data_IF_392838425752
#
_entry.id   IF_392838425752
#
_cell.length_a   1.000
_cell.length_b   1.000
_cell.length_c   1.000
_cell.angle_alpha   90.00
_cell.angle_beta   90.00
_cell.angle_gamma   90.00
#
_symmetry.space_group_name_H-M   'P 1'
#
loop_
_entity.id
_entity.type
_entity.pdbx_description
1 polymer ?
#
# COMPACT_ATOMS: atom_id res chain seq x y z
N UNK A 1 23.18 -15.74 -15.19
CA UNK A 1 23.25 -14.59 -16.12
C UNK A 1 21.56 -14.32 -16.23
N UNK A 2 20.38 -14.93 -16.38
CA UNK A 2 19.17 -14.77 -16.70
C UNK A 2 18.51 -14.60 -15.42
N UNK A 3 19.44 -15.00 -13.62
CA UNK A 3 18.79 -14.50 -12.55
C UNK A 3 19.17 -13.21 -12.54
N UNK A 4 20.32 -12.77 -12.84
CA UNK A 4 20.95 -10.98 -12.96
C UNK A 4 19.93 -10.30 -13.85
N UNK A 5 19.64 -10.53 -15.03
CA UNK A 5 18.49 -10.02 -16.39
C UNK A 5 17.02 -9.67 -15.34
N UNK A 6 16.67 -10.79 -14.81
CA UNK A 6 15.22 -10.53 -14.35
C UNK A 6 15.52 -9.81 -13.23
N UNK A 7 16.88 -9.37 -12.18
CA UNK A 7 16.59 -8.99 -10.74
C UNK A 7 17.16 -7.01 -11.06
N UNK A 8 17.70 -6.87 -12.34
CA UNK A 8 18.17 -5.71 -12.99
C UNK A 8 16.74 -5.01 -12.88
N UNK A 9 16.04 -5.02 -13.47
CA UNK A 9 14.55 -4.13 -13.56
C UNK A 9 14.15 -4.08 -12.51
N UNK A 10 14.09 -4.99 -11.03
CA UNK A 10 13.20 -4.72 -10.27
C UNK A 10 14.38 -4.05 -9.23
N UNK A 11 15.40 -3.68 -9.50
CA UNK A 11 16.23 -2.96 -8.13
C UNK A 11 16.23 -1.31 -9.08
N UNK A 12 15.92 -1.74 -10.37
CA UNK A 12 15.22 0.15 -10.73
C UNK A 12 14.22 0.22 -10.48
N UNK A 13 13.30 -0.68 -10.44
CA UNK A 13 11.63 -0.40 -9.75
C UNK A 13 11.62 -0.22 -8.30
N UNK A 14 12.34 -0.97 -7.73
CA UNK A 14 12.43 -0.24 -5.85
C UNK A 14 13.49 1.05 -5.90
N UNK A 15 14.22 1.50 -7.15
CA UNK A 15 15.16 2.80 -7.23
C UNK A 15 14.69 3.85 -7.08
N UNK A 16 13.19 3.89 -8.29
CA UNK A 16 12.47 4.83 -8.44
C UNK A 16 11.64 5.00 -7.09
N UNK A 17 11.04 3.77 -6.90
CA UNK A 17 10.03 3.97 -5.90
C UNK A 17 10.77 4.71 -4.68
N UNK A 18 11.44 4.23 -4.26
CA UNK A 18 12.05 5.47 -3.34
C UNK A 18 12.48 6.64 -3.22
N UNK A 19 13.28 6.76 -4.87
CA UNK A 19 13.25 8.05 -5.44
C UNK A 19 11.92 8.96 -5.15
N UNK A 20 11.07 8.82 -5.77
CA UNK A 20 9.71 8.79 -6.08
C UNK A 20 9.03 9.54 -4.28
N UNK A 21 9.23 8.15 -3.27
CA UNK A 21 9.12 8.74 -1.97
C UNK A 21 9.76 9.72 -1.34
N UNK A 22 11.27 9.60 -1.35
CA UNK A 22 11.78 10.79 -0.94
C UNK A 22 11.77 12.14 -1.74
N UNK A 23 11.14 11.89 -2.95
CA UNK A 23 10.73 13.01 -3.35
C UNK A 23 9.08 14.04 -2.77
N UNK A 24 8.04 12.93 -2.31
CA UNK A 24 7.01 13.49 -1.62
C UNK A 24 7.44 14.04 0.07
N UNK A 25 8.92 13.63 0.30
CA UNK A 25 9.13 14.00 1.71
C UNK A 25 9.17 15.66 2.02
N UNK A 26 8.00 16.41 3.18
CA UNK A 26 8.34 17.83 3.00
C UNK A 26 7.17 18.47 2.05
N UNK A 27 6.26 17.54 1.66
CA UNK A 27 5.42 17.85 0.63
C UNK A 27 3.93 18.18 2.09
N UNK A 28 3.66 19.61 2.02
CA UNK A 28 2.38 19.81 2.90
C UNK A 28 1.11 18.59 2.63
N UNK A 29 0.78 18.36 3.48
CA UNK A 29 -0.31 17.05 3.72
C UNK A 29 -1.64 16.77 2.50
N UNK A 30 -1.73 16.19 2.21
CA UNK A 30 -2.67 16.20 0.85
C UNK A 30 -3.64 15.13 1.06
N UNK A 31 -4.86 14.76 1.02
CA UNK A 31 -5.83 13.71 0.49
C UNK A 31 -4.97 12.83 -0.57
N UNK A 32 -4.69 13.41 -1.91
CA UNK A 32 -3.71 13.02 -3.18
C UNK A 32 -2.55 12.16 -2.62
N UNK A 33 -1.88 12.55 -1.56
CA UNK A 33 -0.71 12.31 -1.20
C UNK A 33 -0.38 10.98 -0.23
N UNK A 34 -1.72 10.92 0.62
CA UNK A 34 -1.80 9.69 1.60
C UNK A 34 -1.94 8.55 0.13
N UNK A 35 -2.76 8.89 -0.75
CA UNK A 35 -3.19 7.55 -1.97
C UNK A 35 -1.92 7.44 -2.42
N UNK A 36 -0.92 8.21 -2.95
CA UNK A 36 -0.21 8.20 -3.73
C UNK A 36 1.31 7.38 -2.56
N UNK A 37 1.60 7.58 -1.51
CA UNK A 37 2.17 7.25 -0.52
C UNK A 37 1.79 5.49 -0.48
N UNK A 38 -0.05 5.61 -0.03
CA UNK A 38 -0.24 4.02 -0.01
C UNK A 38 -0.32 2.91 -1.64
N UNK A 39 0.18 4.03 -2.84
CA UNK A 39 0.46 3.18 -3.89
C UNK A 39 1.66 2.84 -4.46
N UNK A 40 2.51 3.82 -3.14
CA UNK A 40 4.36 3.74 -3.31
C UNK A 40 4.66 2.38 -2.37
N UNK A 41 3.73 2.18 -1.32
CA UNK A 41 4.29 0.88 -0.36
C UNK A 41 3.57 -0.18 -1.06
N UNK A 42 2.54 -0.13 -1.70
CA UNK A 42 2.34 -1.57 -2.15
C UNK A 42 3.03 -1.94 -3.24
N UNK A 43 3.72 -0.81 -3.86
CA UNK A 43 4.83 -1.28 -5.25
C UNK A 43 6.17 -1.60 -4.58
N UNK A 44 6.76 -1.04 -3.62
CA UNK A 44 7.88 -1.67 -2.93
C UNK A 44 7.51 -3.43 -2.24
N UNK A 45 6.03 -3.64 -2.06
CA UNK A 45 5.89 -4.78 -1.37
C UNK A 45 5.86 -5.69 -2.77
N UNK A 46 5.35 -5.34 -3.77
CA UNK A 46 5.32 -6.58 -4.81
C UNK A 46 6.79 -6.71 -5.14
N UNK A 47 7.41 -5.37 -5.48
CA UNK A 47 8.52 -5.44 -6.08
C UNK A 47 9.34 -6.67 -4.76
N UNK A 48 9.27 -6.84 -4.07
CA UNK A 48 9.98 -7.40 -2.84
C UNK A 48 9.95 -8.78 -2.88
N UNK A 49 8.38 -9.25 -3.22
CA UNK A 49 7.39 -9.95 -3.60
C UNK A 49 8.31 -11.12 -4.76
N UNK A 50 8.11 -10.04 -5.71
CA UNK A 50 8.84 -10.80 -6.88
C UNK A 50 10.15 -11.22 -6.49
N UNK A 51 11.22 -10.35 -6.21
CA UNK A 51 12.64 -10.72 -5.78
C UNK A 51 12.14 -12.16 -5.28
N UNK A 52 11.76 -12.14 -3.97
CA UNK A 52 11.51 -13.55 -3.17
C UNK A 52 10.72 -14.60 -3.96
N UNK A 53 10.36 -14.57 -4.91
CA UNK A 53 9.98 -15.57 -5.79
C UNK A 53 10.97 -16.33 -6.79
N UNK A 54 11.53 -15.62 -7.12
CA UNK A 54 12.93 -14.96 -8.75
C UNK A 54 14.08 -15.99 -7.46
N UNK A 55 14.50 -15.52 -6.01
CA UNK A 55 15.18 -16.30 -5.87
C UNK A 55 15.25 -17.61 -5.36
N UNK A 56 13.66 -18.14 -4.97
CA UNK A 56 13.09 -19.19 -4.72
C UNK A 56 13.58 -20.26 -5.78
N UNK A 57 13.12 -19.92 -6.88
CA UNK A 57 13.28 -20.48 -8.15
C UNK A 57 14.61 -20.77 -8.70
N UNK A 58 15.46 -19.82 -8.32
CA UNK A 58 16.99 -19.84 -8.49
C UNK A 58 17.68 -20.77 -7.67
N UNK A 59 17.08 -20.23 -6.47
CA UNK A 59 18.02 -21.35 -5.83
C UNK A 59 17.65 -23.19 -5.94
N UNK A 60 15.90 -22.88 -5.91
CA UNK A 60 15.75 -24.37 -6.30
C UNK A 60 16.72 -25.26 -7.69
N UNK A 61 16.01 -24.56 -9.18
CA UNK A 61 17.43 -24.67 -9.94
C UNK A 61 18.65 -25.19 -9.66
N UNK A 62 19.33 -24.58 -8.79
CA UNK A 62 20.62 -24.57 -8.61
C UNK A 62 20.76 -25.82 -7.50
N UNK A 63 19.94 -25.70 -6.59
CA UNK A 63 19.76 -27.41 -5.68
C UNK A 63 19.54 -28.67 -6.16
N UNK A 64 18.33 -28.54 -7.63
CA UNK A 64 18.27 -29.56 -8.26
C UNK A 64 19.30 -30.01 -9.33
N UNK A 65 20.28 -29.31 -9.48
CA UNK A 65 21.41 -29.33 -10.34
C UNK A 65 22.87 -29.44 -9.60
N UNK A 66 22.90 -29.65 -8.25
CA UNK A 66 23.69 -29.78 -7.16
C UNK A 66 24.21 -31.46 -7.35
N UNK A 67 25.24 -31.46 -7.30
CA UNK A 67 25.49 -33.17 -6.89
C UNK A 67 26.04 -33.20 -4.97
N UNK A 68 25.47 -33.67 -4.52
CA UNK A 68 25.14 -33.88 -3.34
C UNK A 68 26.24 -34.78 -2.69
N UNK A 69 27.04 -34.91 -1.76
CA UNK A 69 28.71 -35.38 -1.64
C UNK A 69 27.60 -36.03 -0.19
N UNK A 70 27.45 -36.91 0.44
CA UNK A 70 26.88 -37.12 1.57
C UNK A 70 28.14 -37.13 2.88
N UNK A 71 27.81 -36.45 3.87
CA UNK A 71 28.77 -36.50 4.80
C UNK A 71 28.17 -36.41 5.96
N UNK A 72 28.66 -37.37 7.80
CA UNK A 72 28.21 -37.48 8.34
C UNK A 72 27.92 -35.74 8.88
N UNK A 73 26.79 -35.62 9.87
CA UNK A 73 26.51 -34.52 10.39
C UNK A 73 25.67 -35.03 11.91
N UNK A 74 26.10 -34.22 12.53
CA UNK A 74 25.53 -34.39 14.11
C UNK A 74 24.21 -33.60 14.30
N UNK A 75 23.30 -34.01 14.10
CA UNK A 75 21.69 -33.69 13.91
C UNK A 75 21.28 -33.20 14.99
N UNK A 76 22.27 -33.17 16.24
CA UNK A 76 21.55 -32.44 17.29
C UNK A 76 21.70 -31.11 17.57
N UNK A 77 23.41 -30.96 16.79
CA UNK A 77 24.48 -29.80 16.71
C UNK A 77 23.21 -28.77 15.53
N UNK A 78 22.76 -29.57 14.63
CA UNK A 78 22.00 -28.52 13.16
C UNK A 78 21.26 -28.27 13.47
N UNK A 79 19.67 -29.29 14.61
CA UNK A 79 18.37 -28.81 15.06
C UNK A 79 18.74 -27.44 16.31
N UNK A 80 20.05 -27.62 17.14
CA UNK A 80 20.15 -26.51 17.86
C UNK A 80 20.30 -25.00 17.31
N UNK A 81 21.61 -25.09 16.13
CA UNK A 81 21.51 -23.81 15.69
C UNK A 81 20.46 -23.55 14.86
N UNK A 82 19.77 -24.29 13.95
CA UNK A 82 18.28 -23.65 13.56
C UNK A 82 17.48 -23.15 14.64
N UNK A 83 17.18 -23.97 15.80
CA UNK A 83 16.16 -23.55 16.60
C UNK A 83 17.17 -22.16 16.74
N UNK A 84 18.26 -21.76 17.49
CA UNK A 84 18.81 -20.62 18.21
C UNK A 84 18.48 -19.98 16.79
N UNK A 85 18.53 -19.75 15.82
CA UNK A 85 18.34 -18.75 14.40
C UNK A 85 16.93 -18.50 14.19
N UNK A 86 15.92 -19.24 14.87
CA UNK A 86 14.90 -19.25 14.55
C UNK A 86 14.41 -18.19 15.58
N UNK A 87 14.80 -18.70 16.80
CA UNK A 87 14.15 -18.31 18.20
C UNK A 87 14.53 -16.40 18.25
N UNK A 88 15.77 -16.08 17.74
CA UNK A 88 16.27 -14.44 16.99
C UNK A 88 15.78 -14.25 16.28
N UNK A 89 15.16 -14.77 15.24
CA UNK A 89 14.73 -13.59 14.14
C UNK A 89 12.86 -13.69 14.82
N UNK A 90 12.38 -14.58 15.74
CA UNK A 90 11.07 -14.57 16.24
C UNK A 90 11.32 -12.82 17.49
N UNK A 91 12.17 -12.82 17.72
CA UNK A 91 12.79 -11.64 18.90
C UNK A 91 11.43 -10.05 18.56
N UNK A 92 11.11 -10.23 19.78
CA UNK A 92 9.49 -8.85 19.57
C UNK A 92 9.79 -7.60 19.16
N UNK A 93 9.16 -7.33 17.85
CA UNK A 93 9.59 -5.82 17.04
C UNK A 93 8.67 -4.95 18.40
N UNK A 94 8.95 -3.93 18.80
CA UNK A 94 8.17 -2.57 19.67
C UNK A 94 6.79 -3.24 19.27
N UNK A 95 5.86 -2.95 20.24
CA UNK A 95 4.39 -3.59 19.61
C UNK A 95 4.57 -1.72 18.49
N UNK A 96 3.55 -1.69 17.72
CA UNK A 96 3.16 -0.36 16.65
C UNK A 96 2.94 0.56 17.96
N UNK A 97 2.98 1.56 17.92
CA UNK A 97 2.64 2.43 19.01
C UNK A 97 1.44 3.38 17.65
N UNK A 98 0.16 2.91 17.96
CA UNK A 98 -0.31 3.43 16.98
C UNK A 98 -1.08 5.02 18.12
N UNK A 99 -0.68 5.65 17.10
CA UNK A 99 -1.19 7.12 17.66
C UNK A 99 -2.84 6.96 18.44
N UNK A 100 -3.47 7.43 19.26
CA UNK A 100 -4.94 7.19 20.02
C UNK A 100 -5.14 8.78 19.07
N UNK A 101 -6.12 8.31 18.36
CA UNK A 101 -6.58 9.56 17.70
C UNK A 101 -7.48 10.24 18.38
N UNK A 102 -7.38 11.66 18.84
CA UNK A 102 -8.04 12.75 19.99
C UNK A 102 -9.19 12.36 19.39
N UNK A 103 -10.64 12.56 20.56
CA UNK A 103 -11.97 13.00 20.02
C UNK A 103 -11.95 13.97 18.84
N UNK A 104 -12.99 13.36 17.91
CA UNK A 104 -12.96 14.86 17.30
C UNK A 104 -14.07 15.65 18.27
N UNK A 105 -13.51 17.21 17.62
CA UNK A 105 -14.69 17.84 18.41
C UNK A 105 -16.08 17.72 17.42
N UNK A 106 -17.18 17.83 18.31
CA UNK A 106 -18.54 17.84 17.66
C UNK A 106 -18.30 19.33 16.79
N UNK A 107 -18.48 18.84 15.27
CA UNK A 107 -18.70 19.96 14.08
C UNK A 107 -20.44 20.43 14.52
N UNK A 108 -20.58 21.20 14.89
CA UNK A 108 -21.95 22.12 14.59
C UNK A 108 -22.96 22.07 13.25
N UNK A 109 -23.54 21.18 13.61
CA UNK A 109 -24.50 21.11 11.78
C UNK A 109 -24.61 22.26 12.09
N UNK A 110 -24.30 22.93 10.99
CA UNK A 110 -24.72 24.55 10.14
C UNK A 110 -26.52 24.07 9.62
N UNK A 111 -27.04 24.68 10.30
CA UNK A 111 -28.56 23.99 9.39
C UNK A 111 -28.59 24.88 8.04
N UNK A 112 -29.07 24.09 7.37
CA UNK A 112 -28.96 24.67 5.88
C UNK A 112 -30.47 25.52 6.12
N UNK A 113 -30.77 27.27 5.86
CA UNK A 113 -31.73 27.62 5.83
C UNK A 113 -31.95 27.37 4.39
N UNK A 114 -33.54 26.45 4.53
CA UNK A 114 -34.05 26.80 2.89
C UNK A 114 -34.38 28.26 2.32
N UNK A 115 -34.56 28.91 1.20
CA UNK A 115 -34.77 29.30 0.50
C UNK A 115 -36.18 29.22 -0.06
N UNK A 116 -36.67 30.77 0.57
CA UNK A 116 -37.90 31.27 0.94
C UNK A 116 -38.93 30.95 -0.99
N UNK A 117 -39.97 30.38 -1.39
CA UNK A 117 -40.87 30.31 -1.77
C UNK A 117 -41.02 31.97 -2.83
N UNK A 118 -40.17 32.39 -4.11
CA UNK A 118 -41.02 33.59 -5.02
C UNK A 118 -42.34 32.73 -5.28
N UNK A 119 -42.78 34.32 -4.99
CA UNK A 119 -44.65 34.80 -5.87
C UNK A 119 -44.34 35.09 -6.55
N UNK A 120 -45.56 33.97 -7.82
CA UNK A 120 -45.34 34.54 -9.11
C UNK A 120 -46.35 35.41 -8.90
N UNK A 121 -46.47 36.97 -10.38
CA UNK A 121 -47.57 37.57 -10.36
C UNK A 121 -48.86 36.93 -10.90
N UNK A 122 -49.55 37.02 -10.19
CA UNK A 122 -50.76 36.34 -10.98
C UNK A 122 -50.98 36.96 -12.71
N UNK A 123 -51.36 35.61 -13.51
CA UNK A 123 -51.79 36.29 -14.92
C UNK A 123 -53.12 36.51 -15.16
N UNK A 124 -53.82 37.34 -15.22
CA UNK A 124 -55.28 37.64 -15.37
C UNK A 124 -55.93 36.81 -16.74
N UNK A 125 -56.66 36.08 -16.71
CA UNK A 125 -57.39 35.08 -17.75
C UNK A 125 -58.22 36.31 -18.42
N UNK A 126 -58.19 36.96 -19.51
CA UNK A 126 -58.69 37.41 -20.48
C UNK A 126 -59.16 36.41 -21.62
N UNK A 127 -60.33 35.79 -21.15
CA UNK A 127 -60.92 35.06 -22.26
C UNK A 127 -61.36 35.69 -23.28
N UNK A 128 -60.97 35.57 -24.57
CA UNK A 128 -61.80 36.09 -26.07
C UNK A 128 -62.44 34.92 -26.93
N UNK A 129 -63.45 34.88 -27.32
CA UNK A 129 -64.80 33.13 -27.73
C UNK A 129 -64.18 33.86 -29.09
N UNK A 130 -64.52 32.88 -30.34
CA UNK A 130 -64.36 32.93 -31.25
C UNK A 130 -65.44 33.17 -31.68
N UNK A 131 -66.29 33.72 -32.72
CA UNK A 131 -67.27 34.15 -33.67
C UNK A 131 -67.26 34.12 -35.32
N UNK A 132 -67.92 33.21 -35.92
CA UNK A 132 -67.79 33.18 -37.27
C UNK A 132 -67.48 34.35 -38.12
#
# INVERSE_FOLDING_TARGET
MVAHDLLNPLASVDGWTMAVRYSLDGVPDHPDLDEARGGLDRLSQDSARMRGLIDGLLHYATAREATIVPVQVDLGEVVADITLARTDAAAPSPPPTIPRAAPASPSRCRTASLPSPRRLPHQDSSVRTPDT
#
